data_IF_270417308112
#
_entry.id   IF_270417308112
#
_cell.length_a   1.000
_cell.length_b   1.000
_cell.length_c   1.000
_cell.angle_alpha   90.00
_cell.angle_beta   90.00
_cell.angle_gamma   90.00
#
_symmetry.space_group_name_H-M   'P 1'
#
loop_
_entity.id
_entity.type
_entity.pdbx_description
1 polymer ?
#
# COMPACT_ATOMS: atom_id res chain seq x y z
N UNK A 1 -22.09 7.16 3.70
CA UNK A 1 -20.61 7.30 2.77
C UNK A 1 -19.39 8.04 3.79
N UNK A 2 -18.27 7.33 4.28
CA UNK A 2 -17.43 8.13 4.23
C UNK A 2 -16.34 9.66 2.98
N UNK A 3 -16.58 10.37 3.56
CA UNK A 3 -15.93 10.75 2.52
C UNK A 3 -14.32 11.11 2.26
N UNK A 4 -13.99 11.26 0.96
CA UNK A 4 -12.84 10.52 0.42
C UNK A 4 -12.19 11.48 0.15
N UNK A 5 -12.50 12.43 -0.04
CA UNK A 5 -11.48 13.73 -0.70
C UNK A 5 -10.62 13.74 -0.67
N UNK A 6 -10.18 13.42 0.48
CA UNK A 6 -8.22 13.90 0.99
C UNK A 6 -7.94 12.57 0.32
N UNK A 7 -8.20 11.62 -0.10
CA UNK A 7 -7.35 10.73 -1.05
C UNK A 7 -7.06 10.91 -2.40
N UNK A 8 -8.28 11.59 -2.96
CA UNK A 8 -8.52 12.08 -4.59
C UNK A 8 -7.29 12.42 -5.56
N UNK A 9 -6.81 11.35 -6.16
CA UNK A 9 -6.00 11.56 -6.97
C UNK A 9 -3.90 11.24 -5.96
N UNK A 10 -4.50 10.91 -4.87
CA UNK A 10 -2.86 10.62 -3.87
C UNK A 10 -2.83 9.21 -4.29
N UNK A 11 -1.45 8.70 -4.06
CA UNK A 11 -0.75 7.39 -4.01
C UNK A 11 -0.81 6.84 -2.46
N UNK A 12 -1.01 6.21 -1.77
CA UNK A 12 -0.46 5.35 -0.04
C UNK A 12 -0.06 4.17 -0.67
N UNK A 13 1.29 4.64 0.05
CA UNK A 13 2.56 3.44 0.32
C UNK A 13 1.55 2.84 1.40
N UNK A 14 2.06 1.34 1.29
CA UNK A 14 1.93 0.79 3.07
C UNK A 14 3.10 -0.11 2.97
N UNK A 15 4.02 0.14 4.02
CA UNK A 15 5.40 -0.21 4.59
C UNK A 15 5.13 -1.40 5.43
N UNK A 16 5.75 -2.40 4.70
CA UNK A 16 5.02 -3.92 5.78
C UNK A 16 4.08 -3.88 5.29
N UNK A 17 3.96 -5.76 5.26
CA UNK A 17 2.94 -6.09 4.44
C UNK A 17 2.72 -7.15 5.33
N UNK A 18 2.83 -7.25 6.73
CA UNK A 18 1.94 -8.87 8.37
C UNK A 18 0.54 -8.44 7.79
N UNK A 19 -0.23 -9.00 8.43
CA UNK A 19 -1.29 -9.25 9.05
C UNK A 19 -2.20 -7.82 8.65
N UNK A 20 -1.43 -6.76 9.62
CA UNK A 20 -2.04 -5.32 9.96
C UNK A 20 -2.08 -4.41 8.13
N UNK A 21 -0.60 -4.43 7.43
CA UNK A 21 -0.66 -3.83 6.80
C UNK A 21 -1.18 -4.32 5.53
N UNK A 22 -1.59 -5.89 5.17
CA UNK A 22 -2.57 -6.53 4.30
C UNK A 22 -3.76 -6.18 4.55
N UNK A 23 -4.59 -6.16 5.63
CA UNK A 23 -5.52 -5.70 5.64
C UNK A 23 -5.90 -4.29 5.49
N UNK A 24 -5.18 -3.53 5.62
CA UNK A 24 -5.25 -2.57 5.59
C UNK A 24 -5.42 -1.55 4.06
N UNK A 25 -4.23 -2.25 3.52
CA UNK A 25 -3.84 -2.11 2.05
C UNK A 25 -5.00 -2.92 1.29
N UNK A 26 -5.67 -3.43 1.45
CA UNK A 26 -7.12 -4.30 1.08
C UNK A 26 -8.10 -3.71 1.19
N UNK A 27 -8.33 -3.10 2.47
CA UNK A 27 -9.51 -2.10 2.90
C UNK A 27 -9.25 -0.96 1.82
N UNK A 28 -7.98 -0.35 1.99
CA UNK A 28 -8.18 1.18 1.25
C UNK A 28 -7.99 1.21 -0.25
N UNK A 29 -7.55 -0.05 -1.09
CA UNK A 29 -8.12 -0.81 -2.66
C UNK A 29 -9.14 -0.63 -2.39
N UNK A 30 -10.24 -1.59 -1.75
CA UNK A 30 -11.35 -1.94 -1.80
C UNK A 30 -12.10 -0.53 -2.14
N UNK A 31 -12.27 0.65 -1.46
CA UNK A 31 -12.65 1.75 -1.21
C UNK A 31 -12.39 2.86 -2.13
N UNK A 32 -11.55 2.66 -3.46
CA UNK A 32 -10.94 2.77 -4.71
C UNK A 32 -9.79 3.49 -4.29
N UNK A 33 -9.04 3.73 -3.43
CA UNK A 33 -7.94 4.38 -2.78
C UNK A 33 -6.61 3.26 -3.37
N UNK A 34 -5.37 4.37 -4.54
CA UNK A 34 -4.02 3.93 -5.00
C UNK A 34 -3.55 3.36 -4.02
N UNK A 35 -2.85 2.36 -3.82
CA UNK A 35 -2.16 1.49 -3.17
C UNK A 35 -1.13 1.57 -3.68
N UNK A 36 0.18 1.41 -3.20
CA UNK A 36 1.54 0.44 -3.36
C UNK A 36 1.98 -0.40 -2.07
N UNK A 37 2.49 -1.01 -2.41
CA UNK A 37 3.14 -1.86 -1.10
C UNK A 37 4.56 -1.63 -0.89
N UNK A 38 5.49 -0.77 -0.23
CA UNK A 38 6.67 -1.29 0.13
C UNK A 38 7.27 -2.66 0.89
N UNK A 39 7.86 -3.42 0.47
CA UNK A 39 8.79 -4.39 1.53
C UNK A 39 9.91 -4.81 1.33
N UNK A 40 10.81 -4.64 2.07
CA UNK A 40 12.70 -5.06 2.32
C UNK A 40 12.15 -6.67 1.23
N UNK A 41 12.93 -6.72 0.50
CA UNK A 41 13.44 -7.97 -0.63
C UNK A 41 13.32 -9.22 -0.11
N UNK A 42 13.26 -10.63 -0.08
CA UNK A 42 13.11 -11.96 0.52
C UNK A 42 11.88 -11.93 1.70
N UNK A 43 10.85 -10.69 2.45
CA UNK A 43 9.84 -10.48 2.88
C UNK A 43 8.56 -11.21 2.11
N UNK A 44 7.20 -10.96 2.71
CA UNK A 44 6.21 -10.87 1.98
C UNK A 44 5.78 -10.77 0.97
N UNK A 45 6.81 -10.13 0.09
CA UNK A 45 6.86 -9.39 -1.41
C UNK A 45 5.71 -9.88 -2.27
N UNK A 46 5.77 -12.02 -2.32
CA UNK A 46 5.51 -12.36 -3.42
C UNK A 46 3.38 -12.23 -2.98
N UNK A 47 3.29 -12.54 -1.79
CA UNK A 47 1.95 -12.36 -0.91
C UNK A 47 1.93 -10.88 -1.55
N UNK A 48 2.26 -9.82 -1.46
CA UNK A 48 1.96 -8.66 -2.08
C UNK A 48 1.62 -8.71 -3.19
N UNK A 49 2.40 -9.28 -4.63
CA UNK A 49 1.83 -9.34 -5.73
C UNK A 49 1.28 -10.10 -5.90
N UNK A 50 0.91 -11.52 -5.20
CA UNK A 50 -0.38 -12.46 -5.42
C UNK A 50 -1.40 -12.03 -5.11
N UNK A 51 -1.82 -11.18 -3.95
CA UNK A 51 -3.12 -9.93 -3.67
C UNK A 51 -3.12 -9.08 -5.14
N UNK A 52 -2.25 -8.93 -5.45
CA UNK A 52 -2.96 -7.63 -6.99
C UNK A 52 -2.36 -6.52 -6.78
N UNK A 53 -1.24 -6.24 -6.11
CA UNK A 53 -0.61 -5.01 -5.45
C UNK A 53 0.86 -5.19 -6.41
N UNK A 54 1.09 -3.13 -6.47
CA UNK A 54 2.34 -2.92 -6.76
C UNK A 54 3.06 -3.08 -6.14
N UNK A 55 4.60 -3.57 -6.27
CA UNK A 55 5.34 -4.16 -5.20
C UNK A 55 6.51 -3.28 -5.31
N UNK A 56 6.94 -2.60 -4.68
CA UNK A 56 8.50 -2.18 -4.70
C UNK A 56 9.80 -1.91 -3.41
N UNK A 57 10.62 -1.44 -3.53
CA UNK A 57 11.43 -1.11 -2.56
C UNK A 57 10.81 -0.10 -1.43
N UNK A 58 11.64 -0.14 -0.32
CA UNK A 58 10.90 0.81 0.39
C UNK A 58 11.48 2.02 0.58
N UNK A 59 12.72 2.48 -0.75
CA UNK A 59 12.86 3.79 -0.93
C UNK A 59 11.81 3.96 -2.46
N UNK A 60 11.59 3.13 -2.98
CA UNK A 60 10.83 3.29 -4.30
C UNK A 60 9.30 3.54 -4.03
N UNK A 61 9.16 2.66 -3.09
CA UNK A 61 7.36 3.04 -2.44
C UNK A 61 7.38 4.35 -1.89
N UNK A 62 8.15 5.12 -1.04
CA UNK A 62 8.53 6.23 -0.16
C UNK A 62 8.75 7.31 -1.80
N UNK A 63 9.13 7.14 -2.52
CA UNK A 63 9.16 8.17 -3.16
C UNK A 63 7.86 8.23 -4.34
N UNK A 64 6.99 7.19 -4.79
CA UNK A 64 5.71 7.33 -5.40
C UNK A 64 4.63 7.82 -4.57
N UNK A 65 4.87 7.66 -3.44
CA UNK A 65 3.86 7.78 -2.62
C UNK A 65 3.26 9.46 -2.15
N UNK A 66 2.55 9.95 -1.52
CA UNK A 66 1.75 11.31 -1.15
C UNK A 66 1.65 10.84 0.36
N UNK A 67 1.07 9.91 0.77
CA UNK A 67 0.85 9.10 2.04
C UNK A 67 2.34 8.46 2.21
N UNK A 68 2.04 7.81 3.60
CA UNK A 68 2.75 6.95 3.73
C UNK A 68 2.44 6.07 4.76
N UNK A 69 1.90 4.76 5.24
CA UNK A 69 1.51 4.31 6.46
C UNK A 69 2.65 3.27 6.82
N UNK A 70 3.12 3.24 7.63
CA UNK A 70 4.07 2.08 8.24
C UNK A 70 3.22 0.93 8.98
N UNK A 71 3.71 -0.23 9.20
CA UNK A 71 2.68 -1.40 9.91
C UNK A 71 4.16 -2.13 9.89
#
# INVERSE_FOLDING_TARGET
MQDQSFFAGKTVAILGYDSTGQKQAKKLRDIGIRVIVGVREGWNQDLAKQDGFEVYNLYEAVQQADIVQVW
#
